data_IF_931969894579
#
_entry.id   IF_931969894579
#
_cell.length_a   1.000
_cell.length_b   1.000
_cell.length_c   1.000
_cell.angle_alpha   90.00
_cell.angle_beta   90.00
_cell.angle_gamma   90.00
#
_symmetry.space_group_name_H-M   'P 1'
#
loop_
_entity.id
_entity.type
_entity.pdbx_description
1 polymer ?
#
# COMPACT_ATOMS: atom_id res chain seq x y z
N UNK A 1 72.57 -2.44 12.14
CA UNK A 1 73.75 -3.17 13.32
C UNK A 1 73.30 -3.47 14.50
N UNK A 2 73.78 -4.77 15.49
CA UNK A 2 73.21 -5.12 16.01
C UNK A 2 71.74 -5.63 16.53
N UNK A 3 71.02 -6.80 16.97
CA UNK A 3 71.99 -7.79 17.20
C UNK A 3 72.33 -8.33 18.78
N UNK A 4 71.84 -8.70 19.64
CA UNK A 4 71.81 -9.39 20.59
C UNK A 4 70.73 -9.07 21.87
N UNK A 5 70.43 -10.22 22.30
CA UNK A 5 70.70 -11.66 22.67
C UNK A 5 69.51 -12.61 23.07
N UNK A 6 70.05 -13.97 22.48
CA UNK A 6 69.41 -15.02 22.61
C UNK A 6 69.77 -15.84 23.66
N UNK A 7 68.47 -15.72 24.49
CA UNK A 7 68.81 -17.00 25.93
C UNK A 7 67.74 -18.11 25.67
N UNK A 8 67.88 -19.04 25.07
CA UNK A 8 67.05 -20.59 24.88
C UNK A 8 67.17 -20.98 26.07
N UNK A 9 65.80 -21.53 26.40
CA UNK A 9 65.10 -22.68 26.89
C UNK A 9 64.48 -23.42 26.25
N UNK A 10 64.53 -24.17 25.33
CA UNK A 10 64.06 -25.20 25.02
C UNK A 10 62.96 -26.13 26.07
N UNK A 11 62.02 -26.48 26.33
CA UNK A 11 61.32 -27.59 26.43
C UNK A 11 60.13 -27.62 25.93
N UNK A 12 59.51 -28.76 25.42
CA UNK A 12 58.69 -29.68 25.11
C UNK A 12 56.53 -28.82 24.49
N UNK A 13 56.53 -29.36 23.11
CA UNK A 13 55.52 -29.68 22.89
C UNK A 13 54.44 -29.93 23.77
N UNK A 14 53.52 -29.23 23.75
CA UNK A 14 52.23 -29.77 23.90
C UNK A 14 50.84 -28.66 22.73
N UNK A 15 50.48 -29.56 21.68
CA UNK A 15 49.81 -28.85 20.97
C UNK A 15 48.05 -29.00 21.23
N UNK A 16 47.79 -27.70 22.51
CA UNK A 16 46.61 -27.56 22.86
C UNK A 16 45.92 -27.38 21.85
N UNK A 17 45.34 -28.51 21.20
CA UNK A 17 43.76 -28.04 20.23
C UNK A 17 43.04 -27.68 21.16
N UNK A 18 43.12 -25.78 20.91
CA UNK A 18 42.32 -25.10 21.54
C UNK A 18 41.11 -25.13 20.47
N UNK A 19 39.81 -25.78 20.29
CA UNK A 19 38.74 -25.81 19.39
C UNK A 19 38.33 -24.84 19.74
N UNK A 20 38.51 -23.70 19.11
CA UNK A 20 38.01 -22.25 19.30
C UNK A 20 36.32 -22.61 18.80
N UNK A 21 35.56 -23.16 19.99
CA UNK A 21 34.03 -22.55 19.53
C UNK A 21 33.91 -21.59 18.87
N UNK A 22 33.31 -21.09 17.59
CA UNK A 22 33.49 -19.62 17.24
C UNK A 22 31.66 -19.30 17.92
N UNK A 23 31.50 -18.64 18.56
CA UNK A 23 30.48 -17.97 18.84
C UNK A 23 29.60 -17.81 17.54
N UNK A 24 28.78 -18.70 17.43
CA UNK A 24 27.60 -18.01 16.19
C UNK A 24 27.03 -16.61 16.23
N UNK A 25 27.69 -16.38 14.70
CA UNK A 25 27.21 -14.95 14.79
C UNK A 25 26.00 -14.59 14.83
N UNK A 26 25.40 -13.60 15.42
CA UNK A 26 24.28 -13.38 15.73
C UNK A 26 23.60 -13.08 14.28
N UNK A 27 22.81 -13.70 13.69
CA UNK A 27 21.86 -13.15 12.31
C UNK A 27 21.22 -12.22 12.45
N UNK A 28 22.09 -10.42 12.72
CA UNK A 28 21.09 -9.17 12.11
C UNK A 28 20.25 -9.75 11.49
N UNK A 29 19.30 -9.63 12.11
CA UNK A 29 17.64 -9.60 11.48
C UNK A 29 17.91 -8.21 10.75
N UNK A 30 17.52 -7.96 9.87
CA UNK A 30 17.04 -6.34 8.81
C UNK A 30 16.20 -6.06 9.26
N UNK A 31 16.04 -5.33 10.68
CA UNK A 31 14.83 -3.93 11.17
C UNK A 31 14.66 -3.64 10.53
N UNK A 32 13.77 -3.74 9.74
CA UNK A 32 12.89 -2.52 8.99
C UNK A 32 12.96 -1.57 9.04
N UNK A 33 14.15 -0.55 8.14
CA UNK A 33 13.82 0.74 8.39
C UNK A 33 12.79 1.42 8.57
N UNK A 34 12.23 2.31 9.58
CA UNK A 34 11.16 2.75 9.89
C UNK A 34 10.47 3.48 8.68
N UNK A 35 9.40 3.58 7.52
CA UNK A 35 8.90 4.23 6.57
C UNK A 35 8.54 5.55 7.33
N UNK A 36 9.13 6.24 6.56
CA UNK A 36 8.97 7.60 6.75
C UNK A 36 7.51 8.51 6.48
N UNK A 37 6.43 8.54 7.63
CA UNK A 37 5.58 9.46 6.78
C UNK A 37 5.20 10.71 5.90
N UNK A 38 5.37 10.25 4.54
CA UNK A 38 5.44 11.61 3.78
C UNK A 38 3.68 12.39 3.33
N UNK A 39 2.82 11.29 4.09
CA UNK A 39 1.59 12.23 4.38
C UNK A 39 1.09 13.32 4.37
N UNK A 40 0.28 14.27 3.59
CA UNK A 40 0.06 15.50 3.49
C UNK A 40 -1.38 15.56 4.94
N UNK A 41 -1.25 16.76 5.26
CA UNK A 41 -2.73 17.19 5.53
C UNK A 41 -3.33 17.96 4.64
N UNK A 42 -2.64 18.60 3.93
CA UNK A 42 -3.53 19.52 3.12
C UNK A 42 -2.88 19.55 2.05
N UNK A 43 -4.12 19.13 0.89
CA UNK A 43 -3.90 19.74 -0.66
C UNK A 43 -4.10 20.92 -0.92
N UNK A 44 -3.67 21.72 -1.78
CA UNK A 44 -3.68 23.16 -2.16
C UNK A 44 -5.09 22.96 -3.32
N UNK A 45 -6.33 23.08 -3.13
CA UNK A 45 -7.45 23.33 -3.59
C UNK A 45 -7.50 23.37 -5.01
N UNK A 46 -6.69 24.72 -5.83
CA UNK A 46 -6.41 24.93 -6.86
C UNK A 46 -5.78 24.25 -7.71
N UNK A 47 -5.21 23.29 -6.82
CA UNK A 47 -3.81 22.26 -7.61
C UNK A 47 -4.77 21.31 -8.32
N UNK A 48 -5.63 20.57 -7.15
CA UNK A 48 -6.19 19.69 -7.71
C UNK A 48 -6.79 19.76 -9.09
N UNK A 49 -7.06 18.62 -10.40
CA UNK A 49 -7.41 18.53 -11.39
C UNK A 49 -7.98 17.19 -11.92
N UNK A 50 -8.55 16.79 -10.65
CA UNK A 50 -9.60 15.41 -10.75
C UNK A 50 -9.36 14.38 -9.55
N UNK A 51 -10.52 14.34 -8.70
CA UNK A 51 -10.51 12.95 -7.77
C UNK A 51 -11.13 11.86 -8.57
N UNK A 52 -10.68 10.69 -8.16
CA UNK A 52 -11.63 9.49 -8.80
C UNK A 52 -11.28 8.44 -7.57
N UNK A 53 -12.56 8.08 -7.31
CA UNK A 53 -13.53 7.10 -6.37
C UNK A 53 -12.97 5.62 -6.42
N UNK A 54 -12.04 5.40 -5.87
CA UNK A 54 -11.65 3.41 -5.91
C UNK A 54 -12.88 2.83 -5.51
N UNK A 55 -13.19 2.81 -4.24
CA UNK A 55 -14.43 2.46 -3.36
C UNK A 55 -15.06 3.68 -2.44
N UNK A 56 -15.58 2.84 -1.47
CA UNK A 56 -16.36 3.59 -0.25
C UNK A 56 -15.05 3.96 0.80
N UNK A 57 -13.97 3.84 0.64
CA UNK A 57 -13.03 4.02 1.67
C UNK A 57 -11.59 5.12 0.76
N UNK A 58 -11.38 4.68 -0.38
CA UNK A 58 -10.10 5.26 -0.96
C UNK A 58 -10.83 5.83 -2.06
N UNK A 59 -10.09 7.38 -2.00
CA UNK A 59 -10.28 8.41 -2.91
C UNK A 59 -8.24 8.69 -3.84
N UNK A 60 -8.86 9.14 -4.86
CA UNK A 60 -7.39 9.45 -5.25
C UNK A 60 -7.45 11.02 -5.74
N UNK A 61 -6.37 11.68 -5.98
CA UNK A 61 -6.60 13.35 -5.75
C UNK A 61 -5.59 13.11 -6.96
N UNK A 62 -5.94 13.66 -8.21
CA UNK A 62 -4.39 14.09 -9.34
C UNK A 62 -4.62 15.75 -8.67
N UNK A 63 -3.29 15.71 -8.59
CA UNK A 63 -2.78 16.98 -8.38
C UNK A 63 -2.15 17.94 -9.41
N UNK A 64 -1.47 19.27 -10.03
CA UNK A 64 -0.62 19.33 -10.94
C UNK A 64 0.44 18.85 -10.88
N UNK A 65 0.92 18.67 -12.09
CA UNK A 65 2.32 17.83 -12.44
C UNK A 65 2.18 16.79 -12.29
N UNK A 66 1.07 15.75 -12.26
CA UNK A 66 0.46 14.14 -12.55
C UNK A 66 1.08 13.74 -11.13
N UNK A 67 0.96 14.51 -10.11
CA UNK A 67 0.90 13.99 -9.02
C UNK A 67 -0.51 13.05 -8.39
N UNK A 68 -0.32 11.68 -8.05
CA UNK A 68 -1.40 11.40 -7.41
C UNK A 68 -1.18 11.15 -5.84
N UNK A 69 -2.32 11.48 -4.89
CA UNK A 69 -2.57 11.15 -3.62
C UNK A 69 -3.79 10.74 -3.24
N UNK A 70 -3.11 9.42 -2.79
CA UNK A 70 -4.41 8.59 -2.29
C UNK A 70 -5.34 8.70 -0.58
N UNK A 71 -5.81 9.35 -1.00
CA UNK A 71 -7.15 9.79 0.93
C UNK A 71 -7.83 8.74 1.21
N UNK A 72 -6.89 7.84 2.00
CA UNK A 72 -8.12 6.38 3.02
C UNK A 72 -8.54 7.06 4.25
N UNK A 73 -10.34 7.07 3.62
CA UNK A 73 -11.40 7.82 4.19
C UNK A 73 -11.07 7.22 6.14
N UNK A 74 -11.26 7.91 6.73
CA UNK A 74 -10.58 7.16 8.18
C UNK A 74 -12.40 6.60 8.77
N UNK A 75 -13.28 6.42 8.05
CA UNK A 75 -14.46 5.36 7.92
C UNK A 75 -14.92 5.37 7.19
N UNK A 76 -15.68 3.63 6.61
CA UNK A 76 -16.60 4.02 5.18
C UNK A 76 -17.43 4.48 4.90
N UNK A 77 -17.48 5.14 3.96
CA UNK A 77 -17.96 6.10 3.07
C UNK A 77 -19.26 5.41 2.60
N UNK A 78 -20.22 4.51 2.89
CA UNK A 78 -21.16 4.20 1.95
C UNK A 78 -21.93 5.01 1.17
N UNK A 79 -21.55 4.10 0.05
CA UNK A 79 -22.63 4.63 -1.17
C UNK A 79 -21.44 6.03 -2.42
N UNK A 80 -20.63 6.05 -1.82
CA UNK A 80 -19.50 7.06 -2.33
C UNK A 80 -18.79 5.94 -3.70
N UNK A 81 -18.68 5.01 -3.93
CA UNK A 81 -18.50 3.96 -5.00
C UNK A 81 -19.74 3.87 -6.13
N UNK A 82 -20.76 3.77 -5.64
CA UNK A 82 -21.80 3.91 -6.37
C UNK A 82 -22.28 5.12 -7.23
N UNK A 83 -22.09 6.36 -6.85
CA UNK A 83 -22.25 7.83 -7.25
C UNK A 83 -20.77 8.02 -8.13
N UNK A 84 -19.86 7.73 -7.18
CA UNK A 84 -18.47 8.14 -7.65
C UNK A 84 -18.61 9.33 -7.77
N UNK A 85 -18.78 10.47 -7.29
CA UNK A 85 -18.83 11.52 -7.03
C UNK A 85 -19.41 12.06 -5.66
N UNK A 86 -18.51 13.28 -5.59
CA UNK A 86 -18.73 14.10 -4.24
C UNK A 86 -18.46 15.96 -4.48
N UNK A 87 -19.13 16.40 -3.68
CA UNK A 87 -19.11 17.96 -3.17
C UNK A 87 -17.77 17.93 -2.31
N UNK A 88 -17.05 18.76 -2.06
CA UNK A 88 -16.24 19.19 -1.25
C UNK A 88 -16.12 20.76 -1.03
N UNK A 89 -16.45 21.72 0.22
CA UNK A 89 -16.16 22.93 0.90
C UNK A 89 -14.74 23.39 1.27
N UNK A 90 -14.06 24.18 0.86
CA UNK A 90 -13.03 24.54 1.31
C UNK A 90 -12.78 25.61 2.24
N UNK A 91 -12.45 25.70 3.49
CA UNK A 91 -12.74 27.55 4.03
C UNK A 91 -11.10 28.06 4.02
N UNK A 92 -10.37 27.49 3.39
CA UNK A 92 -8.96 28.23 3.71
C UNK A 92 -8.54 28.12 2.19
N UNK A 93 -8.77 27.93 0.80
CA UNK A 93 -8.54 27.06 -0.16
C UNK A 93 -7.32 26.18 -0.46
N UNK A 94 -7.81 25.50 0.49
CA UNK A 94 -6.97 24.06 0.91
C UNK A 94 -7.90 23.08 1.13
N UNK A 95 -7.88 21.69 0.73
CA UNK A 95 -8.70 20.74 1.30
C UNK A 95 -7.92 19.80 2.24
N UNK A 96 -7.88 19.52 2.80
CA UNK A 96 -7.48 19.21 4.66
C UNK A 96 -8.15 17.54 4.82
N UNK A 97 -6.92 16.76 5.87
CA UNK A 97 -7.95 15.91 6.56
C UNK A 97 -9.22 16.57 7.37
N UNK A 98 -9.47 17.32 8.10
CA UNK A 98 -10.45 17.63 8.95
C UNK A 98 -11.69 18.49 8.33
N UNK A 99 -11.50 18.32 6.50
CA UNK A 99 -12.43 18.95 6.03
C UNK A 99 -13.39 17.52 5.41
N UNK A 100 -14.77 17.83 5.00
CA UNK A 100 -15.20 16.51 4.73
C UNK A 100 -15.86 16.75 2.95
N UNK A 101 -16.11 15.58 2.24
CA UNK A 101 -16.76 15.63 1.10
C UNK A 101 -18.40 15.15 1.05
N UNK A 102 -18.93 15.80 0.66
CA UNK A 102 -20.80 14.93 0.42
C UNK A 102 -20.81 14.49 -1.23
N UNK A 103 -21.07 13.27 -0.69
CA UNK A 103 -22.08 12.36 -2.34
C UNK A 103 -22.57 13.41 -2.76
N UNK A 104 -22.41 13.33 -4.03
CA UNK A 104 -23.45 13.73 -5.01
C UNK A 104 -24.68 13.00 -5.85
N UNK A 105 -25.66 12.89 -5.36
CA UNK A 105 -26.68 11.89 -5.37
C UNK A 105 -27.30 12.74 -6.77
N UNK A 106 -27.85 11.91 -8.13
CA UNK A 106 -28.73 11.95 -8.64
C UNK A 106 -29.99 11.35 -8.75
N UNK A 107 -31.01 12.24 -9.25
CA UNK A 107 -32.77 11.82 -8.67
C UNK A 107 -33.02 11.79 -10.73
N UNK A 108 -32.12 11.98 -11.74
CA UNK A 108 -32.46 12.56 -13.01
C UNK A 108 -32.72 13.49 -13.25
N UNK A 109 -33.98 14.35 -12.31
CA UNK A 109 -33.68 15.56 -12.79
C UNK A 109 -32.86 16.99 -11.89
N UNK A 110 -32.41 16.08 -10.56
CA UNK A 110 -31.73 17.21 -9.74
C UNK A 110 -30.52 16.15 -9.28
N UNK A 111 -29.23 16.93 -9.08
CA UNK A 111 -28.45 16.61 -8.47
C UNK A 111 -28.48 17.32 -6.96
N UNK A 112 -28.18 16.43 -5.79
CA UNK A 112 -28.55 17.31 -4.45
C UNK A 112 -27.07 16.21 -3.54
N UNK A 113 -26.86 16.92 -2.52
CA UNK A 113 -25.55 16.46 -1.47
C UNK A 113 -26.45 15.46 -0.66
N UNK A 114 -25.77 14.16 -0.60
CA UNK A 114 -26.27 12.98 0.34
C UNK A 114 -25.33 13.39 1.35
N UNK A 115 -24.72 11.90 1.69
CA UNK A 115 -24.38 12.11 3.05
C UNK A 115 -22.49 12.39 2.88
N UNK A 116 -22.59 13.17 3.96
CA UNK A 116 -20.99 13.68 4.17
C UNK A 116 -20.04 12.80 5.31
N UNK A 117 -18.64 12.64 4.29
CA UNK A 117 -17.46 11.51 4.99
C UNK A 117 -16.51 12.91 5.82
N UNK A 118 -15.94 12.41 6.77
CA UNK A 118 -14.40 12.36 6.52
C UNK A 118 -13.26 12.41 6.01
N UNK A 119 -12.22 13.25 5.03
CA UNK A 119 -11.26 13.01 5.03
C UNK A 119 -10.07 12.66 5.70
N UNK A 120 -9.27 11.90 5.43
CA UNK A 120 -8.22 11.71 5.95
C UNK A 120 -7.02 12.04 5.49
N UNK A 121 -5.46 11.98 5.74
CA UNK A 121 -4.50 12.34 5.13
C UNK A 121 -4.40 12.22 3.60
N UNK A 122 -3.35 12.62 3.12
CA UNK A 122 -3.14 12.40 1.71
C UNK A 122 -1.50 11.76 1.49
N UNK A 123 -1.53 10.82 1.25
CA UNK A 123 0.06 9.55 0.77
C UNK A 123 0.20 9.85 -0.41
N UNK A 124 1.08 10.49 -0.95
CA UNK A 124 1.63 10.35 -2.39
C UNK A 124 1.75 8.92 -2.74
N UNK A 125 1.12 8.46 -3.93
CA UNK A 125 1.41 7.20 -4.92
C UNK A 125 1.80 7.27 -5.82
N UNK A 126 2.63 6.62 -6.36
CA UNK A 126 3.23 6.34 -7.40
C UNK A 126 1.97 5.92 -8.56
N UNK A 127 2.25 5.83 -10.11
CA UNK A 127 1.24 5.54 -10.54
C UNK A 127 1.05 3.78 -10.77
N UNK A 128 2.10 3.33 -10.46
CA UNK A 128 2.64 2.08 -10.61
C UNK A 128 1.73 1.06 -9.70
N UNK A 129 1.96 1.73 -8.12
CA UNK A 129 1.26 1.27 -6.98
C UNK A 129 -0.43 1.04 -7.07
N UNK A 130 -0.63 2.26 -7.45
CA UNK A 130 -2.39 2.91 -8.09
C UNK A 130 -2.71 2.10 -9.35
N UNK A 131 -1.87 1.31 -9.96
CA UNK A 131 -2.23 0.50 -10.60
C UNK A 131 -2.61 -0.84 -10.29
N UNK A 132 -1.53 -1.15 -9.38
CA UNK A 132 -1.57 -2.63 -8.65
C UNK A 132 -2.43 -2.61 -7.91
N UNK A 133 -3.19 -1.51 -6.63
CA UNK A 133 -3.94 -1.57 -6.18
C UNK A 133 -5.23 -1.72 -6.87
N UNK A 134 -5.45 -1.14 -8.26
CA UNK A 134 -6.74 -1.70 -8.82
C UNK A 134 -6.77 -2.61 -9.11
N UNK A 135 -5.81 -3.56 -9.70
CA UNK A 135 -5.17 -4.68 -9.77
C UNK A 135 -5.92 -5.59 -9.09
N UNK A 136 -5.57 -5.39 -7.66
CA UNK A 136 -5.76 -6.48 -6.87
C UNK A 136 -6.81 -6.09 -5.76
N UNK A 137 -7.92 -5.27 -6.80
CA UNK A 137 -9.23 -5.41 -6.33
C UNK A 137 -10.27 -5.83 -7.57
N UNK A 138 -9.53 -5.81 -8.65
CA UNK A 138 -10.38 -6.48 -10.02
C UNK A 138 -10.20 -7.72 -9.26
N UNK A 139 -9.63 -8.43 -8.73
CA UNK A 139 -9.50 -9.87 -8.04
C UNK A 139 -10.43 -10.03 -7.33
N UNK A 140 -11.60 -9.34 -7.48
CA UNK A 140 -12.71 -9.81 -6.63
C UNK A 140 -13.36 -11.20 -7.80
N UNK A 141 -13.55 -12.15 -6.94
CA UNK A 141 -13.78 -13.51 -7.85
C UNK A 141 -14.66 -13.54 -8.66
N UNK A 142 -14.61 -12.70 -10.12
CA UNK A 142 -15.33 -12.65 -10.84
C UNK A 142 -14.98 -14.21 -11.76
N UNK A 143 -15.62 -15.41 -11.19
CA UNK A 143 -16.01 -16.22 -12.30
C UNK A 143 -14.06 -16.46 -13.19
N UNK A 144 -13.35 -16.86 -12.57
CA UNK A 144 -12.32 -17.81 -13.69
C UNK A 144 -13.07 -18.60 -14.36
N UNK A 145 -13.56 -18.41 -15.75
CA UNK A 145 -13.69 -19.66 -16.65
C UNK A 145 -14.00 -20.94 -16.19
N UNK A 146 -15.16 -21.21 -15.94
CA UNK A 146 -15.66 -22.90 -16.26
C UNK A 146 -14.98 -23.57 -17.87
N UNK A 147 -14.05 -23.74 -17.85
CA UNK A 147 -13.53 -24.37 -18.77
C UNK A 147 -15.02 -25.40 -19.27
N UNK A 148 -15.71 -25.56 -20.20
CA UNK A 148 -16.54 -26.79 -19.77
C UNK A 148 -15.93 -27.81 -20.15
N UNK A 149 -16.19 -28.27 -18.71
CA UNK A 149 -15.84 -29.83 -18.77
C UNK A 149 -16.20 -30.83 -19.62
N UNK A 150 -15.73 -31.08 -20.54
CA UNK A 150 -15.93 -32.00 -21.72
C UNK A 150 -16.76 -33.44 -21.05
N UNK A 151 -17.91 -33.17 -21.41
CA UNK A 151 -18.93 -34.22 -21.63
C UNK A 151 -18.25 -35.57 -22.22
N UNK A 152 -17.61 -35.87 -21.34
CA UNK A 152 -17.35 -37.61 -21.85
C UNK A 152 -18.35 -38.39 -21.67
N UNK A 153 -19.09 -38.91 -22.87
CA UNK A 153 -20.54 -39.70 -22.98
C UNK A 153 -19.84 -41.06 -21.94
N UNK A 154 -20.61 -41.44 -21.03
CA UNK A 154 -20.69 -42.90 -20.43
C UNK A 154 -21.97 -43.00 -21.02
N UNK A 155 -21.67 -43.84 -22.29
CA UNK A 155 -22.52 -44.70 -22.46
C UNK A 155 -22.13 -46.14 -21.54
N UNK A 156 -23.65 -46.23 -21.21
CA UNK A 156 -23.98 -47.87 -20.58
C UNK A 156 -25.11 -48.25 -20.72
N UNK A 157 -24.93 -49.62 -21.92
CA UNK A 157 -26.25 -50.30 -21.81
C UNK A 157 -25.78 -51.39 -20.43
N UNK A 158 -26.80 -51.92 -20.64
CA UNK A 158 -27.67 -52.90 -19.77
C UNK A 158 -28.49 -53.28 -18.76
N UNK A 159 -29.79 -53.09 -18.64
CA UNK A 159 -30.15 -54.39 -18.33
C UNK A 159 -31.72 -54.60 -18.41
#
# INVERSE_FOLDING_TARGET
MNMRDIKGVGTALLIALVTWVLPGRPLLADEPAAEEDTSLRCLNARSIRGADVIDDNHVVFEIQGRRLFLNVLPSTCRGLSQDGRFSYDTYTRSLCARDKIRILKDSGNQIYEGRSCSLGRFQPISREDLENFYRDRAVTPEAQDIEPAEVEDVVNEKS
#
